data_IF_931917343896
#
_entry.id   IF_931917343896
#
_cell.length_a   1.000
_cell.length_b   1.000
_cell.length_c   1.000
_cell.angle_alpha   90.00
_cell.angle_beta   90.00
_cell.angle_gamma   90.00
#
_symmetry.space_group_name_H-M   'P 1'
#
loop_
_entity.id
_entity.type
_entity.pdbx_description
1 polymer ?
#
# COMPACT_ATOMS: atom_id res chain seq x y z
N UNK A 1 59.13 -4.31 -79.39
CA UNK A 1 60.29 -3.19 -78.35
C UNK A 1 58.88 -2.17 -78.61
N UNK A 2 58.44 -1.35 -77.97
CA UNK A 2 57.22 -0.59 -77.41
C UNK A 2 56.33 -1.69 -76.55
N UNK A 3 56.45 -1.30 -75.29
CA UNK A 3 55.53 -1.87 -74.42
C UNK A 3 53.91 -0.82 -74.34
N UNK A 4 52.80 -1.67 -74.40
CA UNK A 4 51.63 -1.07 -74.39
C UNK A 4 51.06 -1.03 -72.90
N UNK A 5 51.32 -0.43 -71.59
CA UNK A 5 50.17 -0.45 -70.35
C UNK A 5 49.12 -0.33 -70.58
N UNK A 6 48.07 -0.98 -70.54
CA UNK A 6 46.68 -0.91 -70.43
C UNK A 6 46.80 -0.53 -68.94
N UNK A 7 45.44 0.39 -68.57
CA UNK A 7 45.14 0.91 -67.24
C UNK A 7 44.22 0.23 -66.81
N UNK A 8 43.60 -1.32 -66.56
CA UNK A 8 42.47 -1.46 -66.03
C UNK A 8 41.45 -0.17 -65.10
N UNK A 9 40.93 0.54 -65.11
CA UNK A 9 40.17 1.30 -64.16
C UNK A 9 39.14 -0.04 -63.57
N UNK A 10 39.41 -0.14 -62.01
CA UNK A 10 38.50 -1.08 -60.87
C UNK A 10 37.85 -0.01 -60.74
N UNK A 11 36.48 0.03 -61.07
CA UNK A 11 35.31 0.28 -60.89
C UNK A 11 34.95 -0.48 -59.51
N UNK A 12 35.32 0.13 -58.02
CA UNK A 12 34.74 -0.50 -56.82
C UNK A 12 32.58 0.15 -56.72
N UNK A 13 32.42 -0.69 -57.15
CA UNK A 13 30.42 -0.32 -57.15
C UNK A 13 30.59 -0.69 -55.13
N UNK A 14 30.32 0.46 -54.35
CA UNK A 14 30.19 0.63 -53.01
C UNK A 14 29.00 0.16 -52.45
N UNK A 15 28.21 -1.22 -52.80
CA UNK A 15 26.92 -1.53 -52.32
C UNK A 15 26.55 -0.96 -50.38
N UNK A 16 25.95 -0.21 -50.53
CA UNK A 16 25.18 0.06 -49.06
C UNK A 16 24.30 -0.07 -49.00
N UNK A 17 24.60 -1.53 -47.91
CA UNK A 17 23.16 -2.23 -47.39
C UNK A 17 22.82 -1.23 -46.53
N UNK A 18 22.10 -0.43 -46.40
CA UNK A 18 20.80 -0.01 -45.68
C UNK A 18 20.48 -1.01 -44.83
N UNK A 19 21.17 -1.21 -43.70
CA UNK A 19 20.38 -2.18 -42.86
C UNK A 19 19.10 -1.30 -41.91
N UNK A 20 17.85 -1.16 -42.58
CA UNK A 20 16.49 -0.78 -41.93
C UNK A 20 16.81 -1.86 -40.91
N UNK A 21 17.23 -1.56 -39.59
CA UNK A 21 16.68 -2.06 -38.44
C UNK A 21 14.96 -1.44 -38.25
N UNK A 22 14.58 -1.98 -39.04
CA UNK A 22 13.11 -1.53 -38.33
C UNK A 22 12.32 -2.59 -37.56
N UNK A 23 13.10 -2.08 -35.95
CA UNK A 23 12.10 -2.02 -34.57
C UNK A 23 10.99 -2.65 -34.57
N UNK A 24 9.96 -3.36 -35.61
CA UNK A 24 8.72 -3.84 -35.38
C UNK A 24 8.24 -4.50 -33.88
N UNK A 25 8.54 -3.67 -32.71
CA UNK A 25 8.05 -4.19 -31.53
C UNK A 25 6.83 -4.11 -31.60
N UNK A 26 6.27 -5.26 -31.55
CA UNK A 26 4.43 -5.39 -31.31
C UNK A 26 3.95 -4.25 -30.15
N UNK A 27 2.76 -3.36 -30.84
CA UNK A 27 2.71 -2.58 -30.38
C UNK A 27 2.43 -3.29 -28.23
N UNK A 28 2.43 -2.52 -27.34
CA UNK A 28 2.31 -2.77 -26.32
C UNK A 28 0.88 -2.80 -26.34
N UNK A 29 0.37 -3.97 -25.69
CA UNK A 29 -1.38 -3.61 -25.11
C UNK A 29 -1.43 -3.56 -23.70
N UNK A 30 -2.77 -3.26 -23.34
CA UNK A 30 -3.07 -3.08 -21.88
C UNK A 30 -4.53 -3.88 -21.54
N UNK A 31 -3.87 -4.63 -20.93
CA UNK A 31 -4.82 -6.07 -19.90
C UNK A 31 -5.55 -5.10 -19.02
N UNK A 32 -6.61 -5.23 -18.49
CA UNK A 32 -6.99 -4.48 -17.39
C UNK A 32 -8.01 -5.40 -16.52
N UNK A 33 -8.40 -5.84 -15.12
CA UNK A 33 -9.39 -6.18 -14.78
C UNK A 33 -9.40 -6.09 -12.84
N UNK A 34 -10.68 -6.13 -12.40
CA UNK A 34 -11.03 -5.68 -11.67
C UNK A 34 -11.69 -6.75 -10.84
N UNK A 35 -11.39 -6.59 -9.22
CA UNK A 35 -11.64 -7.73 -8.53
C UNK A 35 -12.53 -6.84 -7.24
N UNK A 36 -13.41 -8.24 -6.07
CA UNK A 36 -13.24 -6.96 -4.49
C UNK A 36 -12.64 -8.10 -3.61
N UNK A 37 -11.75 -7.52 -2.86
CA UNK A 37 -10.50 -8.55 -2.20
C UNK A 37 -10.03 -7.37 -1.26
N UNK A 38 -10.07 -8.34 0.73
CA UNK A 38 -9.42 -7.00 1.20
C UNK A 38 -10.32 -5.74 2.00
N UNK A 39 -11.46 -6.26 1.47
CA UNK A 39 -12.78 -5.52 1.88
C UNK A 39 -12.94 -4.22 1.04
N UNK A 40 -12.06 -4.31 -0.49
CA UNK A 40 -12.39 -3.21 -1.61
C UNK A 40 -12.70 -3.34 -2.95
N UNK A 41 -12.46 -2.45 -3.63
CA UNK A 41 -12.43 -2.88 -4.88
C UNK A 41 -10.80 -2.71 -5.42
N UNK A 42 -10.58 -4.21 -6.21
CA UNK A 42 -9.27 -3.45 -7.16
C UNK A 42 -9.13 -3.10 -8.12
N UNK A 43 -7.84 -2.46 -8.90
CA UNK A 43 -7.97 -2.66 -10.53
C UNK A 43 -6.39 -2.55 -10.83
N UNK A 44 -6.40 -3.71 -11.69
CA UNK A 44 -4.79 -4.14 -11.83
C UNK A 44 -5.07 -3.94 -13.39
N UNK A 45 -4.11 -3.45 -13.88
CA UNK A 45 -3.90 -3.08 -15.15
C UNK A 45 -2.34 -3.55 -15.55
N UNK A 46 -1.76 -4.31 -16.38
CA UNK A 46 -0.40 -4.41 -16.98
C UNK A 46 -0.81 -4.08 -18.89
N UNK A 47 0.98 -3.51 -18.81
CA UNK A 47 1.10 -3.60 -20.49
C UNK A 47 2.31 -4.41 -20.82
N UNK A 48 1.65 -5.46 -21.95
CA UNK A 48 2.55 -6.51 -22.38
C UNK A 48 2.31 -6.48 -23.69
N UNK A 49 2.97 -6.95 -24.58
CA UNK A 49 3.19 -7.52 -26.12
C UNK A 49 1.89 -8.12 -26.39
N UNK A 50 1.71 -9.20 -25.72
CA UNK A 50 0.44 -10.40 -26.11
C UNK A 50 -0.61 -10.56 -24.60
N UNK A 51 -1.68 -10.62 -25.05
CA UNK A 51 -2.58 -10.04 -24.31
C UNK A 51 -3.20 -11.66 -23.41
N UNK A 52 -3.00 -12.60 -23.78
CA UNK A 52 -2.67 -13.60 -23.43
C UNK A 52 -1.52 -14.05 -22.08
N UNK A 53 -0.62 -13.51 -22.01
CA UNK A 53 0.15 -13.03 -20.97
C UNK A 53 -0.04 -12.01 -20.17
N UNK A 54 -0.85 -11.18 -20.27
CA UNK A 54 -1.19 -10.26 -19.86
C UNK A 54 -2.47 -10.15 -18.97
N UNK A 55 -3.77 -11.67 -19.02
CA UNK A 55 -4.14 -12.15 -18.87
C UNK A 55 -3.81 -13.26 -17.66
N UNK A 56 -3.03 -14.21 -17.80
CA UNK A 56 -2.10 -14.95 -17.60
C UNK A 56 -1.40 -14.04 -15.86
N UNK A 57 -0.56 -13.12 -16.33
CA UNK A 57 0.03 -12.30 -14.78
C UNK A 57 -1.62 -11.85 -14.01
N UNK A 58 -2.56 -11.11 -14.40
CA UNK A 58 -3.88 -10.81 -13.89
C UNK A 58 -4.00 -11.90 -12.93
N UNK A 59 -4.12 -12.67 -13.54
CA UNK A 59 -4.94 -13.90 -12.46
C UNK A 59 -3.86 -14.49 -11.53
N UNK A 60 -2.63 -14.43 -12.04
CA UNK A 60 -1.44 -14.27 -10.75
C UNK A 60 -1.45 -13.47 -9.59
N UNK A 61 -1.81 -12.22 -9.93
CA UNK A 61 -1.91 -10.77 -9.00
C UNK A 61 -3.42 -11.23 -8.34
N UNK A 62 -4.08 -11.94 -8.74
CA UNK A 62 -5.78 -12.00 -8.02
C UNK A 62 -5.01 -13.08 -7.05
N UNK A 63 -4.81 -14.00 -7.66
CA UNK A 63 -4.30 -15.23 -6.62
C UNK A 63 -3.10 -14.92 -5.12
N UNK A 64 -2.16 -13.92 -5.66
CA UNK A 64 -1.61 -13.25 -4.73
C UNK A 64 -2.67 -12.49 -3.76
N UNK A 65 -3.86 -11.41 -4.12
CA UNK A 65 -4.33 -10.82 -3.38
C UNK A 65 -5.07 -11.78 -2.50
N UNK A 66 -5.92 -12.42 -2.94
CA UNK A 66 -6.67 -13.75 -2.18
C UNK A 66 -5.99 -14.47 -1.34
N UNK A 67 -4.95 -14.83 -1.89
CA UNK A 67 -3.83 -15.42 -0.76
C UNK A 67 -3.61 -14.76 0.81
N UNK A 68 -3.26 -13.20 0.26
CA UNK A 68 -2.68 -12.66 1.02
C UNK A 68 -3.82 -12.32 2.02
N UNK A 69 -5.19 -11.76 1.73
CA UNK A 69 -6.47 -11.56 2.22
C UNK A 69 -6.48 -13.03 3.25
N UNK A 70 -7.02 -13.78 2.89
CA UNK A 70 -7.55 -15.33 3.73
C UNK A 70 -6.76 -16.36 4.26
N UNK A 71 -5.29 -16.35 3.82
CA UNK A 71 -4.29 -17.11 4.12
C UNK A 71 -3.22 -16.59 5.38
N UNK A 72 -3.08 -14.88 5.00
CA UNK A 72 -1.83 -14.41 6.00
C UNK A 72 -2.59 -13.28 6.67
N UNK A 73 -3.43 -12.11 6.21
CA UNK A 73 -3.59 -11.11 7.44
C UNK A 73 -4.84 -11.38 8.00
N UNK A 74 -5.58 -11.94 7.66
CA UNK A 74 -7.38 -12.12 8.12
C UNK A 74 -7.13 -12.58 9.82
N UNK A 75 -7.68 -11.67 10.40
CA UNK A 75 -7.61 -11.82 12.08
C UNK A 75 -9.40 -12.82 11.68
N UNK A 76 -9.83 -12.84 11.14
CA UNK A 76 -11.66 -13.83 10.87
C UNK A 76 -11.20 -15.04 10.75
N UNK A 77 -10.37 -15.20 9.23
CA UNK A 77 -10.37 -16.73 8.71
C UNK A 77 -9.28 -17.97 9.76
N UNK A 78 -10.16 -18.48 10.12
CA UNK A 78 -8.90 -19.58 11.25
C UNK A 78 -7.56 -19.75 10.39
N UNK A 79 -7.33 -20.28 9.32
CA UNK A 79 -6.14 -20.76 8.13
C UNK A 79 -5.67 -19.56 8.51
N UNK A 80 -5.91 -18.25 8.27
CA UNK A 80 -4.93 -17.07 8.25
C UNK A 80 -3.80 -17.16 9.15
N UNK A 81 -2.55 -17.01 8.98
CA UNK A 81 -1.58 -16.42 9.78
C UNK A 81 -1.52 -15.59 11.13
N UNK A 82 -2.17 -14.82 11.00
CA UNK A 82 -2.28 -13.02 11.66
C UNK A 82 -3.64 -14.25 12.73
N UNK A 83 -4.75 -15.09 12.22
CA UNK A 83 -5.90 -15.36 13.43
C UNK A 83 -4.92 -17.07 14.37
N UNK A 84 -3.92 -17.66 13.27
CA UNK A 84 -3.05 -18.78 14.05
C UNK A 84 -2.00 -17.60 15.02
N UNK A 85 -1.31 -16.94 14.64
CA UNK A 85 -0.73 -16.17 16.02
C UNK A 85 -1.53 -15.48 16.84
N UNK A 86 -3.01 -15.07 16.62
CA UNK A 86 -3.73 -14.30 17.90
C UNK A 86 -4.03 -15.92 19.18
N UNK A 87 -4.41 -16.72 18.17
CA UNK A 87 -4.87 -17.81 19.16
C UNK A 87 -3.74 -18.45 20.21
N UNK A 88 -2.48 -18.16 19.92
CA UNK A 88 -1.30 -18.22 21.11
C UNK A 88 -1.23 -17.36 21.90
N UNK A 89 -1.84 -16.11 22.00
CA UNK A 89 -2.00 -15.15 22.99
C UNK A 89 -1.83 -15.70 24.72
N UNK A 90 -1.02 -15.44 25.46
CA UNK A 90 -1.24 -15.90 26.36
C UNK A 90 -0.83 -17.47 26.80
N UNK A 91 -0.29 -18.02 25.67
CA UNK A 91 0.02 -19.15 25.88
C UNK A 91 1.85 -18.84 25.89
N UNK A 92 2.45 -20.24 26.70
CA UNK A 92 3.70 -20.09 27.34
C UNK A 92 4.85 -20.70 26.16
N UNK A 93 4.36 -21.19 25.07
CA UNK A 93 4.75 -21.61 24.18
C UNK A 93 5.22 -20.53 22.84
N UNK A 94 3.93 -19.97 22.76
CA UNK A 94 4.10 -18.57 21.87
C UNK A 94 3.65 -18.98 20.31
N UNK A 95 4.46 -18.30 18.97
CA UNK A 95 3.55 -18.65 17.82
C UNK A 95 5.44 -19.01 17.09
N UNK A 96 5.34 -20.45 16.90
CA UNK A 96 6.56 -20.85 16.26
C UNK A 96 6.55 -20.29 14.84
N UNK A 97 7.76 -19.21 14.18
CA UNK A 97 8.21 -19.32 12.71
C UNK A 97 8.09 -20.53 12.20
N UNK A 98 7.48 -20.47 10.55
CA UNK A 98 8.81 -21.75 9.72
C UNK A 98 9.63 -20.56 9.41
N UNK A 99 10.70 -22.05 8.75
CA UNK A 99 12.11 -21.32 8.28
C UNK A 99 11.55 -20.48 7.08
N UNK A 100 12.20 -19.43 7.21
CA UNK A 100 12.29 -17.85 6.25
C UNK A 100 10.92 -17.53 6.23
N UNK A 101 9.67 -17.66 6.99
CA UNK A 101 8.44 -16.83 7.03
C UNK A 101 8.88 -15.21 6.43
N UNK A 102 8.19 -14.92 5.82
CA UNK A 102 8.06 -13.64 4.75
C UNK A 102 7.15 -12.47 5.70
N UNK A 103 5.94 -13.02 6.66
CA UNK A 103 5.22 -12.50 7.32
C UNK A 103 6.14 -11.95 8.79
N UNK A 104 7.02 -12.41 9.15
CA UNK A 104 8.21 -12.75 10.85
C UNK A 104 9.24 -11.30 9.72
N UNK A 105 9.14 -11.27 8.52
CA UNK A 105 10.34 -9.88 8.34
C UNK A 105 9.20 -8.88 8.04
N UNK A 106 7.86 -8.66 7.51
CA UNK A 106 7.49 -7.81 7.39
C UNK A 106 7.05 -7.50 8.37
N UNK A 107 6.29 -7.83 9.48
CA UNK A 107 6.56 -7.45 11.29
C UNK A 107 7.36 -6.90 11.53
N UNK A 108 9.15 -7.59 11.51
CA UNK A 108 10.29 -6.42 12.28
C UNK A 108 10.18 -5.15 11.79
N UNK A 109 9.65 -4.77 10.34
CA UNK A 109 9.18 -3.45 9.83
C UNK A 109 8.05 -2.90 10.61
N UNK A 110 7.32 -3.68 10.75
CA UNK A 110 6.15 -3.02 11.08
C UNK A 110 6.17 -2.55 12.90
N UNK A 111 7.18 -3.45 13.43
CA UNK A 111 7.88 -3.54 14.58
C UNK A 111 8.46 -1.39 14.59
N UNK A 112 9.21 -1.77 13.56
CA UNK A 112 10.39 -0.47 13.64
C UNK A 112 9.83 0.82 13.27
N UNK A 113 8.85 0.57 13.14
CA UNK A 113 7.54 1.54 12.49
C UNK A 113 7.35 2.34 13.82
N UNK A 114 6.21 1.19 14.13
CA UNK A 114 5.69 1.09 15.70
C UNK A 114 6.71 1.76 16.52
N UNK A 115 7.64 1.81 16.94
CA UNK A 115 8.59 2.28 17.50
C UNK A 115 9.27 3.54 17.51
N UNK A 116 9.32 3.85 16.10
CA UNK A 116 9.72 5.05 15.45
C UNK A 116 8.59 6.24 15.77
N UNK A 117 7.35 5.45 15.20
CA UNK A 117 6.41 6.63 15.69
C UNK A 117 5.56 6.45 17.33
N UNK A 118 6.86 5.99 17.92
CA UNK A 118 6.06 6.20 19.46
C UNK A 118 4.39 5.90 19.96
N UNK A 119 4.29 4.22 18.82
CA UNK A 119 3.18 3.63 19.17
C UNK A 119 1.88 4.06 18.16
N UNK A 120 2.07 5.49 17.31
CA UNK A 120 0.92 5.94 16.58
C UNK A 120 0.68 4.73 15.87
N UNK A 121 1.38 3.91 15.54
CA UNK A 121 1.17 2.87 14.45
C UNK A 121 1.21 1.79 15.45
N UNK A 122 0.43 1.12 15.77
CA UNK A 122 0.52 -0.23 16.50
C UNK A 122 -0.33 -0.93 16.12
N UNK A 123 -0.29 -2.17 15.72
CA UNK A 123 -0.97 -3.35 15.37
C UNK A 123 -1.17 -4.29 16.04
N UNK A 124 -1.08 -3.92 17.55
CA UNK A 124 -1.84 -5.17 18.76
C UNK A 124 -3.41 -4.14 18.84
N UNK A 125 -4.14 -3.22 18.21
CA UNK A 125 -5.13 -2.63 18.73
C UNK A 125 -6.16 -3.58 18.24
N UNK A 126 -5.81 -4.63 17.72
CA UNK A 126 -7.23 -5.59 17.80
C UNK A 126 -8.06 -5.96 18.30
N UNK A 127 -7.89 -6.06 19.08
CA UNK A 127 -9.08 -6.09 20.69
C UNK A 127 -9.93 -5.23 20.28
N UNK A 128 -9.51 -3.41 20.50
CA UNK A 128 -9.90 -1.96 20.27
C UNK A 128 -10.54 -1.95 18.48
N UNK A 129 -9.99 -2.39 17.66
CA UNK A 129 -10.97 -2.31 16.05
C UNK A 129 -11.67 -3.28 16.00
N UNK A 130 -11.69 -4.51 17.07
CA UNK A 130 -12.87 -5.37 17.06
C UNK A 130 -14.05 -4.66 17.51
N UNK A 131 -13.97 -4.33 18.80
CA UNK A 131 -15.02 -3.82 19.39
C UNK A 131 -16.29 -2.63 18.84
N UNK A 132 -15.10 -1.70 18.61
CA UNK A 132 -15.74 -0.50 17.18
C UNK A 132 -16.21 -1.28 15.88
N UNK A 133 -15.65 -2.23 15.50
CA UNK A 133 -16.20 -3.19 14.45
C UNK A 133 -16.69 -2.11 12.60
N UNK A 134 -15.93 -0.96 13.34
CA UNK A 134 -16.32 0.33 11.87
C UNK A 134 -16.17 0.10 10.64
N UNK A 135 -15.51 -1.22 10.40
CA UNK A 135 -15.61 -1.80 8.74
C UNK A 135 -16.75 -1.97 8.60
N UNK A 136 -17.67 -2.75 9.73
CA UNK A 136 -18.51 -3.59 9.23
C UNK A 136 -19.65 -2.72 9.31
N UNK A 137 -19.75 -1.80 9.90
CA UNK A 137 -20.76 -0.57 10.64
C UNK A 137 -20.76 0.17 9.51
N UNK A 138 -19.71 0.38 8.72
CA UNK A 138 -19.53 1.27 7.34
C UNK A 138 -20.14 0.57 6.41
N UNK A 139 -20.45 -0.72 6.18
CA UNK A 139 -21.13 -1.05 4.66
C UNK A 139 -22.39 -1.90 5.12
N UNK A 140 -23.40 -1.83 6.52
CA UNK A 140 -24.21 -2.56 7.12
C UNK A 140 -25.22 -1.31 7.82
N UNK A 141 -26.36 -1.47 8.18
CA UNK A 141 -27.40 -0.73 8.50
C UNK A 141 -26.47 -0.26 10.18
N UNK A 142 -26.92 0.76 10.70
CA UNK A 142 -26.57 1.12 11.75
C UNK A 142 -27.64 1.09 12.73
N UNK A 143 -28.64 1.27 12.58
CA UNK A 143 -30.07 1.12 13.58
C UNK A 143 -29.50 0.42 14.51
N UNK A 144 -28.33 -0.50 14.90
CA UNK A 144 -28.54 -1.20 16.08
C UNK A 144 -26.65 -0.49 15.97
N UNK A 145 -26.28 0.43 15.87
CA UNK A 145 -24.94 1.19 15.91
C UNK A 145 -25.32 1.57 17.55
N UNK A 146 -23.89 1.42 18.13
CA UNK A 146 -23.64 1.86 19.58
C UNK A 146 -21.98 2.12 20.24
N UNK A 147 -21.99 2.95 20.54
CA UNK A 147 -20.56 3.28 21.08
C UNK A 147 -19.91 2.38 22.15
N UNK A 148 -18.69 1.97 21.94
CA UNK A 148 -18.31 0.83 23.05
C UNK A 148 -18.18 1.97 24.51
N UNK A 149 -18.28 1.51 25.44
CA UNK A 149 -18.34 2.15 26.63
C UNK A 149 -17.00 2.83 26.74
N UNK A 150 -16.78 4.08 27.94
CA UNK A 150 -15.28 4.07 28.29
C UNK A 150 -14.87 3.14 29.20
N UNK A 151 -15.31 2.02 29.84
CA UNK A 151 -15.08 0.88 30.46
C UNK A 151 -14.54 0.23 29.73
N UNK A 152 -15.17 -0.30 28.50
CA UNK A 152 -15.11 -1.49 27.74
C UNK A 152 -13.81 -0.99 26.89
N UNK A 153 -13.42 0.37 26.86
CA UNK A 153 -12.24 0.50 26.23
C UNK A 153 -10.37 0.33 26.91
N UNK A 154 -11.09 1.04 27.96
CA UNK A 154 -10.24 1.14 29.02
C UNK A 154 -9.22 -0.43 29.34
N UNK A 155 -10.67 -1.18 29.41
CA UNK A 155 -9.99 -2.38 29.90
C UNK A 155 -9.33 -2.94 28.52
N UNK A 156 -9.84 -3.06 27.30
CA UNK A 156 -8.88 -3.57 25.85
C UNK A 156 -7.57 -3.11 25.80
N UNK A 157 -7.29 -1.29 26.44
CA UNK A 157 -6.28 -0.78 26.08
C UNK A 157 -5.28 -1.30 26.47
N UNK A 158 -5.35 -2.14 28.04
CA UNK A 158 -4.61 -3.20 28.64
C UNK A 158 -3.89 -4.44 27.95
N UNK A 159 -4.64 -4.73 26.71
CA UNK A 159 -4.38 -5.90 26.35
C UNK A 159 -3.32 -5.26 24.68
N UNK A 160 -3.46 -4.20 24.56
CA UNK A 160 -2.21 -2.87 23.46
C UNK A 160 -1.13 -3.03 24.05
N UNK A 161 -0.04 -2.59 22.58
CA UNK A 161 1.13 -2.14 23.21
C UNK A 161 1.83 -3.06 22.76
N UNK A 162 2.47 -2.59 21.23
CA UNK A 162 4.04 -3.12 20.72
C UNK A 162 4.90 -3.50 21.46
N UNK A 163 5.22 -3.12 22.43
CA UNK A 163 6.31 -2.69 23.51
C UNK A 163 6.06 -4.44 24.03
N UNK A 164 4.81 -4.42 24.53
CA UNK A 164 4.58 -5.91 25.37
C UNK A 164 4.76 -7.07 24.72
N UNK A 165 5.23 -6.87 23.55
CA UNK A 165 4.90 -8.58 22.46
C UNK A 165 6.73 -8.55 22.67
N UNK A 166 6.79 -9.91 23.13
CA UNK A 166 7.92 -10.89 23.13
C UNK A 166 8.17 -11.18 21.99
N UNK A 167 9.68 -11.10 21.43
CA UNK A 167 10.18 -11.54 20.06
C UNK A 167 11.51 -12.57 21.00
N UNK A 168 11.58 -13.61 20.07
CA UNK A 168 12.66 -14.65 20.08
C UNK A 168 13.16 -14.88 19.04
N UNK A 169 14.29 -15.78 18.50
CA UNK A 169 14.68 -15.90 16.92
C UNK A 169 13.82 -16.74 16.66
N UNK A 170 13.00 -17.84 17.27
CA UNK A 170 12.34 -18.48 16.12
C UNK A 170 10.53 -18.42 16.92
N UNK A 171 10.28 -17.64 17.62
CA UNK A 171 8.87 -17.42 18.17
C UNK A 171 8.52 -16.32 18.12
N UNK A 172 6.74 -15.88 18.30
CA UNK A 172 6.70 -14.37 18.84
C UNK A 172 5.38 -14.81 20.02
N UNK A 173 5.16 -14.33 21.19
CA UNK A 173 4.95 -14.14 22.36
C UNK A 173 3.81 -13.27 22.22
N UNK A 174 2.57 -13.04 22.45
CA UNK A 174 1.81 -11.96 22.40
C UNK A 174 0.77 -12.02 24.02
N UNK A 175 1.03 -11.35 24.94
CA UNK A 175 0.53 -11.59 26.17
C UNK A 175 -1.45 -11.88 26.02
N UNK A 176 -1.88 -12.23 27.04
CA UNK A 176 -3.56 -12.98 26.95
C UNK A 176 -4.30 -11.67 26.50
N UNK A 177 -5.08 -12.06 25.59
CA UNK A 177 -6.10 -11.18 25.50
C UNK A 177 -5.63 -10.16 24.95
N UNK A 178 -4.21 -10.47 24.14
CA UNK A 178 -3.83 -9.16 22.75
C UNK A 178 -3.85 -9.92 21.37
N UNK A 179 -4.36 -9.34 20.49
CA UNK A 179 -4.37 -9.83 19.23
C UNK A 179 -3.93 -8.65 18.18
N UNK A 180 -3.08 -9.22 17.13
CA UNK A 180 -2.77 -8.59 15.97
C UNK A 180 -4.00 -8.06 15.20
N UNK A 181 -4.11 -7.07 14.15
CA UNK A 181 -5.22 -6.20 12.94
C UNK A 181 -3.82 -5.69 12.78
N UNK A 182 -3.78 -6.58 10.91
CA UNK A 182 -2.73 -5.21 10.14
C UNK A 182 -3.63 -4.59 9.57
N UNK A 183 -4.76 -3.95 9.24
CA UNK A 183 -5.78 -3.52 8.77
C UNK A 183 -4.70 -1.95 8.13
N UNK A 184 -4.42 -1.94 8.57
CA UNK A 184 -3.02 -0.22 8.47
C UNK A 184 -2.16 -0.24 7.91
N UNK A 185 -1.48 -1.92 7.24
CA UNK A 185 -0.34 -2.16 6.77
C UNK A 185 -0.56 -2.96 5.65
N UNK A 186 -1.69 -3.48 5.44
CA UNK A 186 -2.19 -4.72 4.68
C UNK A 186 -2.36 -4.72 3.12
N UNK A 187 -2.71 -3.68 2.89
CA UNK A 187 -3.04 -2.89 1.43
C UNK A 187 -1.48 -3.21 0.58
N UNK A 188 -0.50 -2.18 1.81
CA UNK A 188 0.35 -2.14 0.93
C UNK A 188 1.68 -2.82 1.08
N UNK A 189 1.48 -4.01 2.06
CA UNK A 189 2.20 -5.28 1.76
C UNK A 189 1.92 -5.70 0.96
N UNK A 190 0.74 -6.04 0.52
CA UNK A 190 0.21 -6.95 -0.87
C UNK A 190 0.93 -6.57 -1.72
N UNK A 191 0.99 -5.20 -2.38
CA UNK A 191 1.48 -4.39 -3.24
C UNK A 191 2.96 -4.66 -3.15
N UNK A 192 3.84 -4.76 -2.49
CA UNK A 192 5.41 -5.06 -2.24
C UNK A 192 5.53 -6.53 -2.81
N UNK A 193 4.45 -7.19 -2.47
CA UNK A 193 4.54 -8.59 -2.89
C UNK A 193 4.26 -9.09 -4.18
N UNK A 194 3.26 -8.24 -4.89
CA UNK A 194 3.05 -7.77 -6.20
C UNK A 194 4.17 -7.45 -7.16
N UNK A 195 5.03 -6.79 -6.24
CA UNK A 195 5.89 -5.80 -7.00
C UNK A 195 6.93 -6.35 -7.05
N UNK A 196 7.41 -7.31 -6.11
CA UNK A 196 8.42 -8.46 -6.58
C UNK A 196 7.85 -9.52 -7.44
N UNK A 197 6.80 -9.93 -7.41
CA UNK A 197 6.43 -10.74 -8.91
C UNK A 197 6.41 -10.26 -9.92
N UNK A 198 6.08 -8.93 -10.23
CA UNK A 198 6.15 -8.46 -11.73
C UNK A 198 7.57 -8.15 -11.97
N UNK A 199 8.67 -8.32 -10.89
CA UNK A 199 10.07 -8.21 -11.48
C UNK A 199 10.82 -9.28 -11.88
N UNK A 200 9.80 -10.19 -11.70
CA UNK A 200 10.23 -11.77 -12.68
C UNK A 200 9.72 -11.89 -13.66
N UNK A 201 8.49 -11.02 -14.15
CA UNK A 201 7.84 -11.40 -15.13
C UNK A 201 8.89 -10.09 -16.55
N UNK A 202 9.31 -10.68 -17.24
CA UNK A 202 10.27 -10.11 -18.34
C UNK A 202 9.45 -9.78 -19.73
N UNK A 203 7.77 -10.30 -19.54
CA UNK A 203 6.88 -9.60 -20.49
C UNK A 203 6.22 -8.80 -19.82
N UNK A 204 5.86 -8.24 -18.61
CA UNK A 204 5.31 -6.98 -18.78
C UNK A 204 6.25 -5.97 -18.50
N UNK A 205 5.86 -5.18 -18.64
CA UNK A 205 6.18 -3.09 -19.23
C UNK A 205 6.07 -2.44 -18.45
N UNK A 206 5.14 -2.62 -17.58
CA UNK A 206 4.96 -1.53 -16.68
C UNK A 206 3.19 -2.24 -16.19
N UNK A 207 2.92 -1.76 -15.37
CA UNK A 207 1.24 -2.16 -14.20
C UNK A 207 0.83 -0.58 -13.55
N UNK A 208 -0.15 -0.95 -13.82
CA UNK A 208 -0.74 -0.03 -11.87
C UNK A 208 -1.83 -0.86 -11.55
N UNK A 209 -1.51 -1.01 -9.96
CA UNK A 209 -2.88 -1.79 -9.40
C UNK A 209 -2.94 -0.71 -8.10
N UNK A 210 -4.46 -0.82 -7.87
CA UNK A 210 -5.04 -0.12 -6.83
C UNK A 210 -6.13 -0.69 -6.51
N UNK A 211 -5.16 -1.04 -4.74
CA UNK A 211 -6.16 -1.54 -3.58
C UNK A 211 -6.82 -0.79 -2.62
N UNK A 212 -8.27 0.02 -2.99
CA UNK A 212 -8.69 0.93 -2.41
C UNK A 212 -7.52 2.01 -1.82
N UNK A 213 -7.29 2.63 -0.82
CA UNK A 213 -6.80 4.08 -1.05
C UNK A 213 -4.73 3.74 -1.55
N UNK A 214 -4.51 2.32 -1.59
CA UNK A 214 -3.02 2.34 -2.22
C UNK A 214 -2.72 1.63 -3.35
N UNK A 215 -2.01 2.94 -4.21
CA UNK A 215 -1.65 2.42 -5.78
C UNK A 215 0.06 1.98 -5.39
N UNK A 216 0.13 0.75 -6.27
CA UNK A 216 1.18 0.65 -7.04
C UNK A 216 1.64 0.80 -8.56
N UNK A 217 2.36 1.81 -8.66
CA UNK A 217 2.54 1.89 -9.65
C UNK A 217 3.86 1.03 -10.52
N UNK A 218 4.31 0.95 -11.04
CA UNK A 218 5.32 -0.39 -11.47
C UNK A 218 6.45 0.12 -13.11
N UNK A 219 6.92 0.14 -13.44
CA UNK A 219 7.77 0.46 -14.77
C UNK A 219 7.21 2.39 -15.03
N UNK A 220 7.92 2.29 -15.94
CA UNK A 220 7.28 3.61 -17.01
C UNK A 220 5.95 2.88 -17.97
N UNK A 221 5.20 3.99 -18.22
CA UNK A 221 4.47 3.56 -19.58
C UNK A 221 4.92 3.55 -20.46
N UNK A 222 4.30 3.08 -21.62
CA UNK A 222 5.27 2.20 -22.68
C UNK A 222 4.71 3.75 -23.73
N UNK A 223 4.16 4.93 -23.65
CA UNK A 223 3.77 5.47 -24.42
C UNK A 223 4.51 7.19 -23.88
N UNK A 224 5.53 6.81 -22.50
CA UNK A 224 6.45 7.52 -22.10
C UNK A 224 5.87 8.81 -21.61
N UNK A 225 4.57 8.57 -20.81
CA UNK A 225 3.60 9.31 -20.44
C UNK A 225 4.16 9.27 -19.38
N UNK A 226 3.85 10.26 -17.81
CA UNK A 226 3.86 9.67 -16.29
C UNK A 226 2.38 8.94 -15.93
N UNK A 227 2.73 8.38 -14.81
CA UNK A 227 1.46 7.61 -13.88
C UNK A 227 0.50 9.45 -13.47
N UNK A 228 -0.44 9.37 -13.23
CA UNK A 228 -1.48 10.04 -12.69
C UNK A 228 -2.29 9.49 -11.50
N UNK A 229 -1.73 9.91 -10.58
CA UNK A 229 -2.61 9.20 -9.52
C UNK A 229 -3.22 10.46 -8.30
N UNK A 230 -4.83 10.24 -8.58
CA UNK A 230 -5.52 11.31 -8.21
C UNK A 230 -5.55 11.40 -6.83
N UNK A 231 -5.42 12.26 -6.08
CA UNK A 231 -5.77 12.52 -4.43
C UNK A 231 -7.34 13.05 -3.91
N UNK A 232 -7.87 12.09 -4.00
CA UNK A 232 -9.12 12.31 -3.75
C UNK A 232 -9.92 13.84 -2.78
N UNK A 233 -10.52 14.46 -2.92
CA UNK A 233 -11.21 15.42 -1.85
C UNK A 233 -11.77 15.08 -0.44
N UNK A 234 -11.43 14.77 0.23
CA UNK A 234 -12.04 14.00 1.64
C UNK A 234 -12.91 15.16 2.00
N UNK A 235 -13.90 15.78 1.55
CA UNK A 235 -15.46 16.32 1.98
C UNK A 235 -16.39 16.44 0.81
N UNK A 236 -15.52 16.10 -0.33
CA UNK A 236 -16.31 16.13 -1.60
C UNK A 236 -16.56 14.96 -2.40
N UNK A 237 -17.53 14.52 -2.90
CA UNK A 237 -17.68 13.41 -3.51
C UNK A 237 -17.65 13.83 -4.74
N UNK A 238 -17.18 12.70 -5.51
CA UNK A 238 -16.61 12.45 -7.22
C UNK A 238 -15.32 13.97 -7.37
N UNK A 239 -14.53 14.38 -6.63
CA UNK A 239 -13.68 15.74 -6.48
C UNK A 239 -12.11 15.32 -6.05
N UNK A 240 -11.58 15.53 -6.29
CA UNK A 240 -10.29 15.36 -6.28
C UNK A 240 -9.14 17.15 -5.94
N UNK A 241 -8.25 16.79 -5.69
CA UNK A 241 -7.45 18.17 -4.68
C UNK A 241 -6.34 18.34 -5.56
N UNK A 242 -5.79 17.72 -6.27
CA UNK A 242 -5.00 17.33 -7.55
C UNK A 242 -4.28 15.75 -7.51
N UNK A 243 -2.99 15.79 -8.40
CA UNK A 243 -2.90 14.44 -8.76
C UNK A 243 -1.12 14.57 -8.95
N UNK A 244 -0.92 13.50 -8.40
CA UNK A 244 0.34 12.78 -8.41
C UNK A 244 0.95 12.33 -9.64
N UNK A 245 1.93 13.22 -10.25
CA UNK A 245 2.81 12.45 -11.44
C UNK A 245 3.78 11.89 -11.24
N UNK A 246 3.64 10.63 -11.32
CA UNK A 246 4.89 9.40 -11.01
C UNK A 246 5.78 9.04 -12.52
N UNK A 247 7.10 8.57 -12.11
CA UNK A 247 7.47 8.07 -13.03
C UNK A 247 8.15 6.57 -12.66
N UNK A 248 8.36 5.80 -13.18
CA UNK A 248 8.99 4.32 -12.79
C UNK A 248 8.02 3.73 -11.76
N UNK A 249 8.74 2.78 -10.80
CA UNK A 249 7.98 2.46 -9.83
C UNK A 249 7.55 2.87 -8.16
N UNK A 250 6.48 3.35 -7.76
CA UNK A 250 6.23 3.93 -6.81
C UNK A 250 4.96 3.05 -5.91
N UNK A 251 4.91 3.63 -4.69
CA UNK A 251 3.85 3.14 -3.81
C UNK A 251 3.52 4.38 -2.95
N UNK A 252 1.67 3.93 -3.25
CA UNK A 252 1.36 5.23 -2.64
C UNK A 252 0.63 4.72 -1.82
N UNK A 253 0.27 5.49 -0.59
CA UNK A 253 -0.91 5.00 -0.16
C UNK A 253 -1.45 5.73 0.83
N UNK A 254 -3.16 6.25 1.04
CA UNK A 254 -4.21 7.02 1.52
C UNK A 254 -4.69 6.83 3.08
N UNK A 255 -4.07 7.36 4.04
CA UNK A 255 -5.46 7.36 5.11
C UNK A 255 -6.10 8.77 5.16
N UNK A 256 -7.57 8.23 5.55
CA UNK A 256 -8.31 9.19 5.53
C UNK A 256 -9.70 8.97 6.36
N UNK A 257 -9.95 9.70 6.90
CA UNK A 257 -11.24 9.88 7.81
C UNK A 257 -12.93 9.65 7.19
N UNK A 258 -12.73 9.74 5.78
CA UNK A 258 -14.03 9.50 5.17
C UNK A 258 -13.74 8.29 4.09
N UNK A 259 -13.03 7.67 4.43
CA UNK A 259 -12.83 5.89 3.73
C UNK A 259 -14.14 5.21 4.21
N UNK A 260 -14.06 4.74 5.38
CA UNK A 260 -14.75 4.10 5.94
C UNK A 260 -15.37 4.81 7.61
N UNK A 261 -16.44 5.10 7.40
CA UNK A 261 -17.19 5.41 8.89
C UNK A 261 -18.51 5.98 9.07
N UNK A 262 -18.62 5.82 10.60
CA UNK A 262 -20.29 5.46 10.56
C UNK A 262 -20.50 6.85 11.14
N UNK A 263 -21.67 7.85 10.67
CA UNK A 263 -21.78 8.98 11.01
C UNK A 263 -23.02 8.38 12.42
N UNK A 264 -22.85 9.12 13.89
CA UNK A 264 -23.94 8.69 15.05
C UNK A 264 -23.84 9.64 15.80
N UNK A 265 -24.89 10.56 15.85
CA UNK A 265 -25.64 11.51 16.84
C UNK A 265 -24.44 12.73 16.47
N UNK A 266 -24.83 12.69 14.98
CA UNK A 266 -24.01 14.19 14.19
C UNK A 266 -22.62 13.91 14.12
N UNK A 267 -21.59 13.21 14.87
CA UNK A 267 -20.27 13.01 15.15
C UNK A 267 -19.99 11.89 14.06
N UNK A 268 -18.45 11.67 13.28
CA UNK A 268 -18.33 10.94 12.13
C UNK A 268 -16.94 9.65 13.41
N UNK A 269 -17.09 8.71 13.20
CA UNK A 269 -16.14 7.37 13.57
C UNK A 269 -15.61 6.62 12.41
N UNK A 270 -14.15 7.23 12.64
CA UNK A 270 -13.82 6.57 11.29
C UNK A 270 -12.98 5.65 11.86
N UNK A 271 -12.63 4.60 11.33
CA UNK A 271 -11.78 2.99 11.01
C UNK A 271 -10.26 3.52 12.11
N UNK A 272 -9.58 4.53 11.42
CA UNK A 272 -8.58 4.84 12.19
C UNK A 272 -8.30 4.85 13.85
N UNK A 273 -8.19 4.16 14.36
CA UNK A 273 -8.14 4.33 15.71
C UNK A 273 -6.51 4.51 16.07
N UNK A 274 -6.77 5.85 17.02
CA UNK A 274 -5.55 6.02 17.90
C UNK A 274 -5.30 5.20 19.09
N UNK A 275 -3.94 4.39 19.05
CA UNK A 275 -3.66 3.27 20.11
C UNK A 275 -3.62 3.35 21.72
N UNK A 276 -3.33 5.43 21.56
CA UNK A 276 -3.64 5.80 23.38
C UNK A 276 -4.94 6.02 23.73
N UNK A 277 -5.57 6.07 22.75
CA UNK A 277 -6.71 6.44 23.78
C UNK A 277 -8.17 5.52 23.21
N UNK A 278 -7.86 4.66 21.94
CA UNK A 278 -8.82 4.05 21.71
C UNK A 278 -9.64 4.21 21.09
N UNK A 279 -9.77 5.35 20.59
CA UNK A 279 -10.74 6.05 20.03
C UNK A 279 -10.49 6.52 18.70
N UNK A 280 -11.16 6.73 17.47
CA UNK A 280 -11.02 7.36 16.33
C UNK A 280 -10.15 8.29 16.98
N UNK A 281 -8.91 8.64 15.94
CA UNK A 281 -8.08 9.75 16.02
C UNK A 281 -8.62 10.94 15.70
N UNK A 282 -8.18 12.18 16.45
CA UNK A 282 -8.71 13.48 16.05
C UNK A 282 -7.28 14.35 16.35
N UNK A 283 -6.10 13.84 15.49
CA UNK A 283 -5.40 14.77 14.84
C UNK A 283 -5.49 16.23 14.05
N UNK A 284 -6.41 16.63 13.93
CA UNK A 284 -6.50 17.56 13.39
C UNK A 284 -6.25 17.54 11.65
N UNK A 285 -6.14 16.35 11.22
CA UNK A 285 -5.87 15.95 9.74
C UNK A 285 -7.27 15.18 9.27
N UNK A 286 -7.71 15.13 8.03
CA UNK A 286 -8.66 14.36 7.35
C UNK A 286 -7.64 13.19 6.41
N UNK A 287 -7.00 13.74 6.16
CA UNK A 287 -6.12 12.53 4.84
C UNK A 287 -4.99 13.10 4.87
N UNK A 288 -4.14 12.07 4.79
CA UNK A 288 -2.49 11.88 4.36
C UNK A 288 -2.07 10.88 3.24
N UNK A 289 -1.31 11.16 2.43
CA UNK A 289 -1.18 10.33 1.61
C UNK A 289 0.68 10.77 1.76
N UNK A 290 1.25 9.25 1.64
CA UNK A 290 2.21 8.76 1.74
C UNK A 290 2.78 8.16 -0.17
N UNK A 291 4.02 9.07 -0.09
CA UNK A 291 5.00 7.92 -1.76
C UNK A 291 6.22 7.81 -0.71
N UNK A 292 6.59 6.46 -1.91
CA UNK A 292 7.58 6.01 -1.45
C UNK A 292 8.01 4.53 -1.78
N UNK A 293 9.28 3.82 -1.82
CA UNK A 293 9.66 2.77 -2.86
C UNK A 293 8.78 1.34 -1.99
N UNK A 294 8.24 1.80 -1.04
CA UNK A 294 7.78 -0.12 -0.46
C UNK A 294 6.07 0.29 0.19
N UNK A 295 5.28 -0.61 -0.35
CA UNK A 295 4.14 -0.45 0.21
C UNK A 295 3.85 -0.34 1.21
N UNK A 296 4.50 -1.18 1.98
CA UNK A 296 4.81 -1.99 3.10
C UNK A 296 4.77 -0.33 4.24
N UNK A 297 5.62 0.18 3.54
CA UNK A 297 6.41 1.78 4.65
C UNK A 297 4.88 2.56 4.01
N UNK A 298 4.63 2.67 2.61
CA UNK A 298 3.96 3.79 2.69
C UNK A 298 2.26 3.74 3.40
N UNK A 299 1.43 2.34 3.43
CA UNK A 299 0.48 1.86 4.01
C UNK A 299 0.92 2.22 5.43
N UNK A 300 1.75 2.06 6.16
CA UNK A 300 2.35 2.00 7.82
C UNK A 300 2.59 3.11 8.13
N UNK A 301 3.00 4.39 7.20
CA UNK A 301 3.49 5.66 7.56
C UNK A 301 1.91 6.43 7.34
N UNK A 302 1.48 6.11 6.63
CA UNK A 302 -0.05 7.01 6.30
C UNK A 302 -1.31 7.04 7.01
N UNK A 303 -1.26 5.82 7.77
CA UNK A 303 -1.76 5.41 8.95
C UNK A 303 -1.16 6.32 10.45
N UNK A 304 0.16 5.95 10.86
CA UNK A 304 1.06 6.95 11.82
C UNK A 304 1.17 8.29 11.48
N UNK A 305 1.49 8.84 10.28
CA UNK A 305 1.32 10.49 10.32
C UNK A 305 -0.28 10.71 10.81
N UNK A 306 -0.68 10.09 10.47
CA UNK A 306 -2.85 10.49 10.40
C UNK A 306 -2.89 10.62 12.00
N UNK A 307 -2.77 9.48 12.85
CA UNK A 307 -2.68 9.59 14.39
C UNK A 307 -1.81 10.44 14.98
N UNK A 308 -1.08 10.87 14.38
CA UNK A 308 0.13 11.73 15.03
C UNK A 308 -0.38 13.24 14.41
N UNK A 309 -0.96 13.39 13.24
CA UNK A 309 -1.20 14.98 13.05
C UNK A 309 0.09 15.55 12.06
N UNK A 310 0.19 16.52 11.79
CA UNK A 310 0.76 17.47 10.51
C UNK A 310 2.06 17.52 11.04
N UNK A 311 2.31 17.91 11.77
CA UNK A 311 3.71 18.48 12.75
C UNK A 311 4.28 17.15 13.15
N UNK A 312 3.91 16.26 14.01
CA UNK A 312 4.69 15.29 14.44
C UNK A 312 4.82 14.03 13.34
N UNK A 313 3.95 13.88 12.53
CA UNK A 313 3.94 13.07 11.34
C UNK A 313 4.64 13.72 9.97
N UNK A 314 4.85 14.80 9.80
CA UNK A 314 5.84 15.26 9.36
C UNK A 314 7.48 15.11 9.34
N UNK A 315 7.59 15.42 10.81
CA UNK A 315 9.20 15.07 11.18
C UNK A 315 9.13 13.27 11.07
N UNK A 316 8.26 12.85 11.19
CA UNK A 316 8.47 11.01 10.66
C UNK A 316 8.52 10.62 9.52
N UNK A 317 7.79 11.27 8.35
CA UNK A 317 8.06 11.42 7.40
C UNK A 317 9.42 11.96 7.08
N UNK A 318 9.59 12.63 7.09
CA UNK A 318 11.49 13.36 6.89
C UNK A 318 12.70 11.79 7.55
N UNK A 319 12.29 11.58 8.77
CA UNK A 319 12.96 10.30 9.40
C UNK A 319 13.01 9.21 8.61
N UNK A 320 12.22 8.53 8.24
CA UNK A 320 11.76 7.82 7.11
C UNK A 320 12.30 8.07 5.50
N UNK A 321 12.51 9.24 4.86
CA UNK A 321 12.92 9.71 3.68
C UNK A 321 11.46 9.68 2.54
N UNK A 322 10.61 9.62 3.31
CA UNK A 322 9.62 9.61 2.29
C UNK A 322 8.37 10.80 2.11
N UNK A 323 7.88 10.50 1.03
CA UNK A 323 7.45 12.36 0.29
C UNK A 323 5.44 11.92 1.14
N UNK A 324 5.46 13.02 1.68
CA UNK A 324 4.21 13.13 2.54
C UNK A 324 3.46 14.41 2.13
N UNK A 325 1.98 14.16 1.81
CA UNK A 325 0.37 15.16 1.44
C UNK A 325 -0.12 14.72 2.45
N UNK A 326 -0.26 15.92 3.54
CA UNK A 326 -1.60 16.15 4.92
C UNK A 326 -2.21 17.37 4.17
N UNK A 327 -3.69 16.75 4.68
CA UNK A 327 -4.76 17.65 4.64
C UNK A 327 -5.58 17.80 5.74
N UNK A 328 -5.63 19.00 6.47
CA UNK A 328 -6.28 19.45 7.68
C UNK A 328 -7.49 19.68 7.51
N UNK A 329 -8.07 19.20 8.67
CA UNK A 329 -9.58 19.83 8.82
C UNK A 329 -10.14 20.94 8.38
N UNK A 330 -9.53 22.26 8.07
CA UNK A 330 -10.05 23.09 7.75
C UNK A 330 -9.71 23.15 6.17
N UNK A 331 -8.86 22.04 5.46
CA UNK A 331 -8.57 21.80 3.82
C UNK A 331 -7.31 22.32 3.63
N UNK A 332 -6.29 22.21 4.44
CA UNK A 332 -5.32 23.17 4.38
C UNK A 332 -3.98 22.15 3.72
N UNK A 333 -3.60 22.11 2.77
CA UNK A 333 -2.85 21.00 2.11
C UNK A 333 -1.15 21.62 2.84
N UNK A 334 -0.60 20.71 3.29
CA UNK A 334 0.70 20.88 4.14
C UNK A 334 1.68 19.45 3.37
N UNK A 335 2.87 19.63 3.01
CA UNK A 335 3.49 18.68 1.80
C UNK A 335 5.29 18.89 2.06
N UNK A 336 6.19 17.66 2.51
CA UNK A 336 7.57 17.50 2.19
C UNK A 336 7.53 18.27 0.85
N UNK A 337 9.21 18.68 0.67
CA UNK A 337 9.08 19.45 0.00
C UNK A 337 9.26 18.72 -1.30
N UNK A 338 10.15 17.18 -1.31
CA UNK A 338 10.03 16.57 -2.55
C UNK A 338 8.35 16.07 -3.36
N UNK A 339 7.09 16.44 -1.99
CA UNK A 339 6.03 15.76 -2.17
C UNK A 339 5.65 17.13 -3.25
N UNK A 340 5.94 18.53 -3.06
CA UNK A 340 6.13 19.37 -3.74
C UNK A 340 5.95 19.03 -5.37
N UNK A 341 6.68 18.60 -5.39
CA UNK A 341 7.52 18.48 -6.86
C UNK A 341 6.72 17.56 -7.73
N UNK A 342 5.94 16.29 -7.05
CA UNK A 342 5.15 15.15 -7.72
C UNK A 342 3.67 15.96 -7.44
N UNK A 343 3.05 16.52 -6.56
CA UNK A 343 1.69 16.43 -6.87
C UNK A 343 1.55 17.77 -7.76
N UNK A 344 0.38 17.88 -8.14
CA UNK A 344 -0.25 18.90 -9.26
C UNK A 344 -1.63 19.46 -8.90
N UNK A 345 -1.80 20.61 -8.32
CA UNK A 345 -2.79 21.24 -7.62
C UNK A 345 -4.19 21.41 -8.56
N UNK A 346 -5.67 20.88 -8.39
CA UNK A 346 -6.30 20.76 -9.61
C UNK A 346 -6.87 22.60 -9.50
N UNK A 347 -7.10 23.04 -10.81
CA UNK A 347 -7.30 24.52 -10.61
C UNK A 347 -8.99 24.74 -10.91
#
# INVERSE_FOLDING_TARGET
MKSCRRKTMLTILLFHVLFLFGGCGSPTKKVSEADTVMGTVVQSTVYVQEETVGKDVLQEIKECLHFYDEEVLSWRAEAAQIAQINRTAGSEQGYFWEEESGLKKDLSIIWEISAKSNGALDVTVGPVTQVWNLDYWAMNDTEEFSLPSAEQIAVLLENTGYEKVRWEEDALFLPEGMKLDLGAVGKGLVCDKIASYLQEQTAVKASIITVGGSVLTYGDKPDGSSWNVAIVHPRKENAYLGTLTLTGTHFVATSGDYERYVEWQGKRYHHIIDPDTGYPADSGVCSVTIVSESGLLSDALSTACFVLGAEKGMALAEEFQVQALFVTDDLEIIMTEGMKELFIPRQ
#
